data_IF_053706258641
#
_entry.id   IF_053706258641
#
_cell.length_a   1.000
_cell.length_b   1.000
_cell.length_c   1.000
_cell.angle_alpha   90.00
_cell.angle_beta   90.00
_cell.angle_gamma   90.00
#
_symmetry.space_group_name_H-M   'P 1'
#
loop_
_entity.id
_entity.type
_entity.pdbx_description
1 polymer ?
#
# COMPACT_ATOMS: atom_id res chain seq x y z
N UNK A 1 57.08 10.50 -23.96
CA UNK A 1 57.12 9.65 -22.64
C UNK A 1 56.23 9.52 -21.97
N UNK A 2 55.22 10.74 -21.64
CA UNK A 2 54.21 11.07 -20.92
C UNK A 2 52.94 10.24 -21.62
N UNK A 3 52.83 10.70 -22.75
CA UNK A 3 52.10 10.11 -23.91
C UNK A 3 51.96 9.02 -23.68
N UNK A 4 52.98 8.52 -24.36
CA UNK A 4 53.00 6.51 -24.33
C UNK A 4 52.66 5.90 -23.08
N UNK A 5 53.01 6.33 -21.71
CA UNK A 5 52.63 6.03 -20.94
C UNK A 5 51.07 5.85 -20.68
N UNK A 6 50.00 7.40 -20.56
CA UNK A 6 48.99 6.87 -20.79
C UNK A 6 48.14 6.55 -21.31
N UNK A 7 48.81 6.52 -22.71
CA UNK A 7 47.60 4.97 -23.66
C UNK A 7 47.89 3.96 -22.90
N UNK A 8 49.68 3.21 -22.69
CA UNK A 8 49.70 2.08 -22.18
C UNK A 8 48.60 1.85 -21.06
N UNK A 9 48.41 3.06 -19.96
CA UNK A 9 47.65 2.44 -19.18
C UNK A 9 46.60 2.27 -18.98
N UNK A 10 46.02 3.17 -20.26
CA UNK A 10 44.62 2.99 -20.77
C UNK A 10 43.66 2.19 -21.14
N UNK A 11 45.26 1.46 -22.09
CA UNK A 11 44.89 -0.25 -22.99
C UNK A 11 44.80 -1.05 -22.04
N UNK A 12 45.54 -0.53 -20.84
CA UNK A 12 45.64 -2.09 -19.72
C UNK A 12 43.85 -1.96 -19.15
N UNK A 13 43.97 -0.67 -18.81
CA UNK A 13 42.31 -0.37 -18.19
C UNK A 13 41.13 -1.18 -19.04
N UNK A 14 41.29 -0.85 -20.50
CA UNK A 14 40.38 -1.59 -21.66
C UNK A 14 40.70 -2.63 -21.67
N UNK A 15 41.31 -3.45 -21.32
CA UNK A 15 41.47 -4.88 -22.15
C UNK A 15 40.78 -5.61 -20.27
N UNK A 16 41.33 -4.65 -19.16
CA UNK A 16 40.88 -5.24 -18.04
C UNK A 16 39.15 -5.10 -18.04
N UNK A 17 38.56 -4.13 -18.83
CA UNK A 17 37.12 -3.87 -18.13
C UNK A 17 36.15 -4.90 -19.66
N UNK A 18 36.92 -5.37 -20.46
CA UNK A 18 36.93 -6.00 -21.71
C UNK A 18 37.28 -7.82 -21.19
N UNK A 19 37.80 -8.15 -19.89
CA UNK A 19 38.43 -9.17 -20.02
C UNK A 19 36.87 -10.13 -19.49
N UNK A 20 36.21 -11.10 -19.97
CA UNK A 20 35.38 -11.88 -19.69
C UNK A 20 34.97 -12.56 -18.32
N UNK A 21 36.45 -12.87 -17.95
CA UNK A 21 36.06 -13.52 -16.39
C UNK A 21 35.89 -11.82 -15.30
N UNK A 22 36.47 -11.02 -15.63
CA UNK A 22 36.02 -9.73 -15.01
C UNK A 22 34.43 -9.48 -15.21
N UNK A 23 33.94 -9.61 -16.32
CA UNK A 23 32.82 -8.78 -16.50
C UNK A 23 31.66 -9.60 -16.08
N UNK A 24 32.25 -11.24 -16.08
CA UNK A 24 31.23 -12.15 -15.14
C UNK A 24 31.28 -11.98 -13.81
N UNK A 25 32.50 -12.02 -13.48
CA UNK A 25 32.47 -11.63 -11.67
C UNK A 25 32.15 -10.61 -11.27
N UNK A 26 31.73 -9.26 -12.11
CA UNK A 26 31.81 -8.16 -11.91
C UNK A 26 30.29 -8.44 -11.82
N UNK A 27 29.26 -8.28 -12.75
CA UNK A 27 27.95 -9.38 -13.14
C UNK A 27 27.60 -9.71 -11.68
N UNK A 28 28.08 -10.75 -11.25
CA UNK A 28 28.07 -11.98 -10.43
C UNK A 28 27.38 -11.24 -8.73
N UNK A 29 28.74 -9.78 -8.51
CA UNK A 29 28.53 -8.59 -8.00
C UNK A 29 27.31 -7.84 -7.78
N UNK A 30 27.16 -7.39 -8.75
CA UNK A 30 26.00 -6.74 -9.38
C UNK A 30 24.19 -7.86 -9.11
N UNK A 31 24.55 -8.53 -9.33
CA UNK A 31 23.42 -9.37 -9.47
C UNK A 31 22.77 -9.78 -7.58
N UNK A 32 23.72 -9.78 -7.08
CA UNK A 32 23.99 -10.09 -5.54
C UNK A 32 23.72 -8.88 -4.57
N UNK A 33 24.21 -7.61 -5.04
CA UNK A 33 24.06 -6.09 -4.45
C UNK A 33 22.60 -5.98 -4.10
N UNK A 34 22.34 -6.08 -2.80
CA UNK A 34 20.46 -5.44 -2.32
C UNK A 34 20.38 -4.17 -3.14
N UNK A 35 19.50 -3.96 -3.18
CA UNK A 35 19.07 -2.31 -3.57
C UNK A 35 19.51 -1.37 -2.24
N UNK A 36 20.15 -0.50 -2.67
CA UNK A 36 20.08 0.56 -1.61
C UNK A 36 19.48 0.99 -1.35
N UNK A 37 17.74 1.35 -1.30
CA UNK A 37 16.49 1.39 -0.70
C UNK A 37 15.71 0.42 -0.89
N UNK A 38 15.03 0.02 0.00
CA UNK A 38 14.41 -0.74 0.64
C UNK A 38 12.68 -0.42 0.37
N UNK A 39 11.88 -0.57 -0.10
CA UNK A 39 10.57 -0.39 0.21
C UNK A 39 9.95 -1.67 0.87
N UNK A 40 9.33 -1.43 2.20
CA UNK A 40 8.57 -2.17 2.90
C UNK A 40 7.10 -1.29 3.69
N UNK A 41 5.98 -2.70 3.28
CA UNK A 41 4.83 -2.47 3.78
C UNK A 41 4.20 -3.49 4.55
N UNK A 42 3.12 -2.50 5.82
CA UNK A 42 3.31 -3.30 7.02
C UNK A 42 1.57 -2.96 7.31
N UNK A 43 1.03 -3.98 7.59
CA UNK A 43 -0.42 -3.90 7.84
C UNK A 43 -0.38 -4.72 9.52
N UNK A 44 -0.97 -3.75 10.16
CA UNK A 44 -1.47 -3.34 11.60
C UNK A 44 -2.21 -5.04 12.00
N UNK A 45 -1.61 -5.69 12.75
CA UNK A 45 -2.28 -6.51 13.46
C UNK A 45 -2.97 -6.69 14.92
N UNK A 46 -3.33 -6.85 15.47
CA UNK A 46 -3.84 -6.75 16.97
C UNK A 46 -2.99 -7.19 18.00
N UNK A 47 -2.34 -5.89 18.60
CA UNK A 47 -1.60 -5.96 19.87
C UNK A 47 -0.19 -5.45 19.35
N UNK A 48 -0.24 -5.05 17.97
CA UNK A 48 1.36 -4.12 17.78
C UNK A 48 0.97 -3.11 17.71
N UNK A 49 2.03 -2.52 18.58
CA UNK A 49 2.54 -1.04 18.52
C UNK A 49 3.32 -0.28 17.12
N UNK A 50 3.01 0.94 16.72
CA UNK A 50 3.69 2.04 16.06
C UNK A 50 5.83 1.24 16.64
N UNK A 51 6.03 1.58 17.39
CA UNK A 51 7.35 1.24 17.70
C UNK A 51 7.62 0.12 17.51
N UNK A 52 7.34 -1.03 18.00
CA UNK A 52 7.60 -2.37 17.51
C UNK A 52 7.89 -2.71 16.38
N UNK A 53 6.49 -2.30 15.82
CA UNK A 53 6.68 -2.51 14.13
C UNK A 53 7.95 -2.13 13.41
N UNK A 54 8.53 -0.57 13.51
CA UNK A 54 9.13 -0.04 13.12
C UNK A 54 10.27 -0.49 13.43
N UNK A 55 10.51 -1.12 15.22
CA UNK A 55 12.17 -1.31 15.81
C UNK A 55 12.86 -3.06 15.25
N UNK A 56 10.93 -3.62 14.45
CA UNK A 56 11.30 -5.01 13.78
C UNK A 56 11.73 -4.78 12.42
N UNK A 57 12.05 -3.99 12.21
CA UNK A 57 12.46 -3.44 10.43
C UNK A 57 13.70 -2.70 10.91
N UNK A 58 14.38 -2.71 11.95
CA UNK A 58 15.55 -2.23 12.01
C UNK A 58 16.06 -0.79 11.81
N UNK A 59 14.58 -0.07 11.97
CA UNK A 59 14.12 1.27 11.92
C UNK A 59 14.95 1.82 13.19
N UNK A 60 15.54 3.20 13.08
CA UNK A 60 16.94 3.63 14.85
C UNK A 60 15.64 4.33 15.38
N UNK A 61 15.74 4.50 16.44
CA UNK A 61 14.89 4.89 17.80
C UNK A 61 14.65 6.62 16.93
N UNK A 62 15.84 7.14 16.75
CA UNK A 62 15.69 8.39 16.75
C UNK A 62 14.86 8.84 15.09
N UNK A 63 14.64 7.51 14.30
CA UNK A 63 13.88 7.97 13.14
C UNK A 63 12.67 7.64 13.93
N UNK A 64 12.23 7.19 14.27
CA UNK A 64 10.57 6.60 14.71
C UNK A 64 10.12 7.85 15.62
N UNK A 65 11.08 8.86 16.61
CA UNK A 65 10.50 9.80 16.83
C UNK A 65 10.41 10.58 16.31
N UNK A 66 11.41 11.02 14.79
CA UNK A 66 10.85 11.92 14.13
C UNK A 66 9.65 11.49 13.78
N UNK A 67 9.18 10.19 13.27
CA UNK A 67 8.11 10.35 12.17
C UNK A 67 7.04 10.22 12.73
N UNK A 68 6.90 9.93 14.43
CA UNK A 68 6.08 10.10 15.47
C UNK A 68 5.68 11.19 15.60
N UNK A 69 6.55 12.58 16.18
CA UNK A 69 6.02 13.47 16.02
C UNK A 69 5.77 14.34 15.00
N UNK A 70 5.86 13.81 13.72
CA UNK A 70 5.12 14.75 12.33
C UNK A 70 4.10 14.09 12.66
N UNK A 71 3.61 12.47 12.58
CA UNK A 71 2.14 11.87 12.17
C UNK A 71 1.43 12.30 13.42
N UNK A 72 2.19 12.19 14.78
CA UNK A 72 0.78 12.67 15.99
C UNK A 72 -0.18 14.07 16.04
N UNK A 73 0.53 14.99 14.99
CA UNK A 73 -0.15 16.37 14.82
C UNK A 73 -1.44 15.85 14.31
N UNK A 74 -1.57 14.64 13.30
CA UNK A 74 -3.07 14.46 13.01
C UNK A 74 -3.44 12.76 13.49
N UNK A 75 -2.70 11.96 13.70
CA UNK A 75 -2.88 10.86 14.25
C UNK A 75 -2.69 10.56 15.67
N UNK A 76 -3.31 9.94 16.58
CA UNK A 76 -3.50 9.38 17.21
C UNK A 76 -2.93 7.70 17.32
N UNK A 77 -1.15 7.23 17.28
CA UNK A 77 -0.52 6.62 17.05
C UNK A 77 -0.84 5.93 18.25
N UNK A 78 -1.24 5.74 19.76
CA UNK A 78 -1.52 4.91 20.55
C UNK A 78 -2.77 4.15 19.92
N UNK A 79 -3.36 4.55 19.30
CA UNK A 79 -4.83 3.76 19.08
C UNK A 79 -4.96 3.77 17.50
N UNK A 80 -4.17 2.47 17.24
CA UNK A 80 -4.02 2.12 16.08
C UNK A 80 -5.63 1.16 15.69
N UNK A 81 -5.64 1.18 14.26
CA UNK A 81 -6.78 0.17 13.86
C UNK A 81 -6.03 -1.29 13.05
N UNK A 82 -6.38 -2.20 13.85
CA UNK A 82 -6.14 -3.14 12.48
C UNK A 82 -6.53 -3.13 11.52
N UNK A 83 -5.65 -3.88 11.02
CA UNK A 83 -5.73 -3.83 9.04
C UNK A 83 -5.48 -2.39 8.39
N UNK A 84 -5.30 -1.28 9.34
CA UNK A 84 -4.70 0.01 8.80
C UNK A 84 -2.88 -0.06 8.35
N UNK A 85 -2.74 -0.08 6.95
CA UNK A 85 -1.90 -0.01 5.93
C UNK A 85 -0.66 1.10 6.51
N UNK A 86 0.27 1.14 6.32
CA UNK A 86 1.34 1.98 6.35
C UNK A 86 2.85 1.42 5.22
N UNK A 87 3.68 2.14 4.76
CA UNK A 87 5.19 1.78 3.70
C UNK A 87 5.62 2.60 4.21
N UNK A 88 7.28 2.43 4.12
CA UNK A 88 7.99 3.08 4.05
C UNK A 88 9.30 2.59 3.04
N UNK A 89 10.13 3.94 2.74
CA UNK A 89 11.37 3.35 2.17
C UNK A 89 12.46 3.54 2.98
N UNK A 90 13.42 2.74 3.46
CA UNK A 90 14.93 2.71 4.09
C UNK A 90 15.73 2.44 3.12
N UNK A 91 16.62 3.81 3.67
CA UNK A 91 17.96 3.48 3.29
C UNK A 91 19.04 2.62 4.02
N UNK A 92 19.34 1.23 3.15
CA UNK A 92 19.80 -0.70 3.93
C UNK A 92 21.28 0.50 4.31
N UNK A 93 21.75 1.20 3.90
CA UNK A 93 23.48 1.52 4.49
C UNK A 93 23.28 2.50 5.24
N UNK A 94 22.41 3.29 5.55
CA UNK A 94 22.79 4.15 7.05
C UNK A 94 21.33 4.00 7.78
N UNK A 95 20.07 3.15 7.26
CA UNK A 95 19.09 3.00 8.07
C UNK A 95 18.38 3.92 8.52
N UNK A 96 18.43 4.79 7.57
CA UNK A 96 17.65 5.81 7.13
C UNK A 96 16.11 6.08 6.74
N UNK A 97 15.28 6.26 6.86
CA UNK A 97 13.84 6.27 6.68
C UNK A 97 13.83 7.70 5.59
N UNK A 98 13.63 7.46 4.51
CA UNK A 98 13.27 8.60 3.25
C UNK A 98 11.89 9.09 3.24
N UNK A 99 11.15 7.56 3.07
CA UNK A 99 9.42 8.17 2.83
C UNK A 99 9.37 7.50 3.54
N UNK A 100 7.80 8.32 4.22
CA UNK A 100 7.00 6.84 4.77
C UNK A 100 5.57 7.33 4.77
N UNK A 101 4.47 6.66 4.33
CA UNK A 101 3.58 6.86 4.17
C UNK A 101 2.11 5.68 4.86
N UNK A 102 1.61 6.80 5.50
CA UNK A 102 0.72 6.22 6.14
C UNK A 102 -0.81 6.35 5.50
N UNK A 103 -1.68 5.18 5.96
CA UNK A 103 -3.01 5.00 5.29
C UNK A 103 -4.10 5.45 6.63
N UNK A 104 -4.56 6.72 6.54
CA UNK A 104 -5.39 7.23 7.61
C UNK A 104 -6.54 6.09 7.79
N UNK A 105 -7.25 6.82 6.14
CA UNK A 105 -8.29 6.07 5.69
C UNK A 105 -8.54 5.59 4.59
N UNK A 106 -9.70 4.70 4.05
CA UNK A 106 -9.46 4.57 2.37
C UNK A 106 -9.54 5.62 1.74
N UNK A 107 -9.70 7.13 2.19
CA UNK A 107 -9.70 8.15 1.25
C UNK A 107 -8.94 9.36 1.59
N UNK A 108 -7.84 8.82 2.51
CA UNK A 108 -6.67 9.62 3.20
C UNK A 108 -5.06 9.18 3.68
N UNK A 109 -4.11 9.44 3.33
CA UNK A 109 -3.22 9.05 3.17
C UNK A 109 -2.24 10.36 3.44
N UNK A 110 -1.00 9.98 4.93
CA UNK A 110 0.06 10.71 4.74
C UNK A 110 1.22 10.43 4.32
N UNK A 111 1.69 11.19 3.27
CA UNK A 111 3.05 11.47 3.21
C UNK A 111 4.10 12.13 3.91
N UNK A 112 5.09 11.04 4.28
CA UNK A 112 6.19 11.94 5.15
C UNK A 112 7.45 12.00 3.89
N UNK A 113 8.10 13.03 3.61
CA UNK A 113 9.08 12.40 2.64
C UNK A 113 10.36 13.63 3.35
N UNK A 114 11.55 13.41 2.87
CA UNK A 114 12.82 13.93 2.84
C UNK A 114 13.59 13.98 1.78
N UNK A 115 14.65 15.27 1.63
CA UNK A 115 15.04 15.17 0.51
C UNK A 115 16.77 14.54 0.66
N UNK A 116 17.36 15.07 2.05
CA UNK A 116 18.50 14.47 2.66
C UNK A 116 18.58 13.83 3.71
N UNK A 117 19.33 12.69 4.62
CA UNK A 117 19.04 12.04 6.07
C UNK A 117 19.27 13.59 6.91
N UNK A 118 19.72 14.49 6.79
CA UNK A 118 19.79 15.10 8.02
C UNK A 118 18.73 16.21 8.14
N UNK A 119 17.88 16.07 7.00
CA UNK A 119 16.44 17.22 6.95
C UNK A 119 15.49 16.43 7.43
N UNK A 120 14.72 17.56 8.20
CA UNK A 120 13.50 17.02 8.70
C UNK A 120 12.48 16.45 7.58
N UNK A 121 11.45 15.48 7.93
CA UNK A 121 10.05 15.06 6.76
C UNK A 121 9.24 16.51 7.05
N UNK A 122 9.03 16.66 5.34
CA UNK A 122 7.82 17.25 4.76
C UNK A 122 6.55 16.52 5.01
N UNK A 123 5.48 16.98 5.23
CA UNK A 123 4.22 16.40 5.66
C UNK A 123 3.85 16.80 4.42
N UNK A 124 2.93 15.79 3.36
CA UNK A 124 1.45 16.16 2.62
C UNK A 124 0.59 15.17 2.84
N UNK A 125 -0.27 15.90 2.92
CA UNK A 125 -1.74 15.38 2.77
C UNK A 125 -2.29 14.40 1.77
N UNK A 126 -2.53 13.54 1.11
CA UNK A 126 -3.47 13.25 0.33
C UNK A 126 -4.73 13.05 0.65
N UNK A 127 -6.08 13.65 -0.17
CA UNK A 127 -7.63 13.09 -0.15
C UNK A 127 -8.19 12.49 -1.06
N UNK A 128 -8.30 11.95 -0.75
CA UNK A 128 -8.86 11.29 -2.15
C UNK A 128 -10.48 11.28 -2.26
N UNK A 129 -11.56 12.31 -2.78
CA UNK A 129 -12.61 12.83 -3.60
C UNK A 129 -13.03 11.91 -3.83
N UNK A 130 -14.11 10.96 -3.03
CA UNK A 130 -14.89 9.33 -3.23
C UNK A 130 -16.37 10.43 -4.16
N UNK A 131 -16.46 9.88 -5.36
CA UNK A 131 -17.65 10.21 -6.29
C UNK A 131 -18.71 9.53 -5.64
N UNK A 132 -20.13 9.85 -4.83
CA UNK A 132 -21.01 8.84 -4.51
C UNK A 132 -22.16 8.83 -6.02
N UNK A 133 -22.08 7.38 -6.47
CA UNK A 133 -22.55 7.17 -7.53
C UNK A 133 -23.66 6.57 -6.64
N UNK A 134 -25.18 6.55 -7.67
CA UNK A 134 -26.54 6.14 -7.09
C UNK A 134 -26.98 5.34 -8.08
N UNK A 135 -26.55 4.28 -7.67
CA UNK A 135 -26.88 2.88 -9.05
C UNK A 135 -28.59 2.48 -8.65
N UNK A 136 -29.52 2.58 -9.46
CA UNK A 136 -30.92 1.78 -9.59
C UNK A 136 -30.93 0.72 -10.42
N UNK A 137 -31.36 -0.26 -9.91
CA UNK A 137 -31.68 -1.58 -10.20
C UNK A 137 -32.94 -2.40 -9.96
N UNK A 138 -33.59 -2.47 -11.37
CA UNK A 138 -35.13 -3.22 -10.83
C UNK A 138 -35.29 -4.40 -11.83
N UNK A 139 -35.51 -5.46 -11.55
CA UNK A 139 -36.34 -6.78 -11.94
C UNK A 139 -37.31 -7.08 -11.60
N UNK A 140 -37.76 -8.31 -12.17
CA UNK A 140 -38.81 -8.97 -12.15
C UNK A 140 -38.50 -10.44 -11.64
N UNK A 141 -38.94 -10.94 -10.57
CA UNK A 141 -38.41 -12.41 -10.22
C UNK A 141 -39.12 -13.56 -10.51
N UNK A 142 -38.15 -14.16 -11.78
CA UNK A 142 -38.30 -15.25 -11.99
C UNK A 142 -38.47 -17.33 -11.16
N UNK A 143 -37.37 -17.13 -10.64
CA UNK A 143 -37.52 -18.25 -9.87
C UNK A 143 -37.12 -17.52 -8.24
N UNK A 144 -36.25 -16.84 -7.90
CA UNK A 144 -35.99 -16.24 -6.53
C UNK A 144 -35.70 -14.20 -6.30
N UNK A 145 -35.54 -14.03 -5.76
CA UNK A 145 -34.71 -12.39 -5.58
C UNK A 145 -33.26 -12.89 -5.27
N UNK A 146 -33.03 -13.47 -5.04
CA UNK A 146 -31.63 -13.78 -4.71
C UNK A 146 -30.99 -14.02 -6.47
N UNK A 147 -31.80 -15.11 -7.19
CA UNK A 147 -31.29 -15.28 -8.01
C UNK A 147 -31.65 -14.55 -9.27
N UNK A 148 -32.30 -13.46 -9.37
CA UNK A 148 -32.60 -12.33 -10.04
C UNK A 148 -32.12 -11.15 -9.64
N UNK A 149 -31.76 -11.05 -8.09
CA UNK A 149 -30.92 -9.83 -8.28
C UNK A 149 -29.50 -10.25 -8.73
N UNK A 150 -28.81 -11.41 -8.38
CA UNK A 150 -27.51 -11.56 -9.01
C UNK A 150 -27.26 -11.21 -10.28
N UNK A 151 -28.27 -12.42 -11.10
CA UNK A 151 -28.69 -11.58 -12.88
C UNK A 151 -28.11 -10.73 -13.24
N UNK A 152 -28.91 -9.56 -12.52
CA UNK A 152 -28.36 -8.18 -12.15
C UNK A 152 -26.92 -7.72 -12.20
N UNK A 153 -26.59 -8.31 -11.88
CA UNK A 153 -24.99 -8.16 -11.30
C UNK A 153 -24.93 -7.15 -10.07
N UNK A 154 -26.09 -7.09 -8.96
CA UNK A 154 -26.07 -6.56 -7.96
C UNK A 154 -25.37 -7.39 -6.84
N UNK A 155 -24.54 -6.76 -6.23
CA UNK A 155 -23.86 -7.56 -5.11
C UNK A 155 -24.11 -8.21 -4.43
N UNK A 156 -23.73 -9.64 -3.43
CA UNK A 156 -24.38 -9.74 -3.02
C UNK A 156 -24.80 -9.85 -1.47
N UNK A 157 -23.34 -8.86 -0.93
CA UNK A 157 -23.77 -7.92 0.15
C UNK A 157 -25.09 -7.59 -0.01
N UNK A 158 -25.30 -6.29 -0.85
CA UNK A 158 -26.30 -5.64 -0.76
C UNK A 158 -27.82 -6.63 -0.58
N UNK A 159 -27.76 -7.72 -1.70
CA UNK A 159 -28.98 -8.12 -1.45
C UNK A 159 -29.36 -9.18 -0.17
N UNK A 160 -28.53 -9.29 0.54
CA UNK A 160 -28.63 -9.66 1.58
C UNK A 160 -29.06 -8.24 2.81
N UNK A 161 -28.30 -7.37 2.87
CA UNK A 161 -28.99 -6.30 3.39
C UNK A 161 -30.18 -5.88 3.22
N UNK A 162 -30.55 -6.07 2.02
CA UNK A 162 -31.94 -5.64 1.32
C UNK A 162 -32.83 -6.93 2.19
N UNK A 163 -32.58 -8.20 2.15
CA UNK A 163 -33.69 -9.12 2.91
C UNK A 163 -33.51 -8.99 3.86
N UNK A 164 -32.21 -8.41 4.98
CA UNK A 164 -32.44 -8.37 6.12
C UNK A 164 -33.20 -6.86 6.71
N UNK A 165 -33.85 -5.64 5.93
CA UNK A 165 -33.92 -4.12 6.46
C UNK A 165 -35.88 -4.56 6.26
N UNK A 166 -36.16 -5.84 4.79
CA UNK A 166 -37.82 -6.18 4.79
C UNK A 166 -37.46 -7.21 5.24
N UNK A 167 -37.32 -8.22 6.04
CA UNK A 167 -37.72 -9.75 6.54
C UNK A 167 -38.23 -9.33 7.18
N UNK A 168 -38.36 -8.11 8.42
CA UNK A 168 -39.56 -7.98 9.32
C UNK A 168 -40.90 -7.66 8.53
N UNK A 169 -40.95 -7.43 7.26
CA UNK A 169 -42.52 -7.13 7.20
C UNK A 169 -42.67 -8.02 5.59
N UNK A 170 -42.14 -8.66 5.22
CA UNK A 170 -41.86 -9.75 3.69
C UNK A 170 -41.12 -11.30 4.51
N UNK A 171 -41.92 -12.22 4.40
CA UNK A 171 -41.46 -13.33 4.43
C UNK A 171 -40.50 -13.90 2.79
N UNK A 172 -39.75 -13.97 2.44
CA UNK A 172 -38.59 -14.13 1.38
C UNK A 172 -38.92 -15.59 1.21
N UNK A 173 -39.59 -16.42 1.83
CA UNK A 173 -39.86 -17.88 1.43
C UNK A 173 -41.17 -18.29 0.86
N UNK A 174 -42.28 -16.87 1.78
CA UNK A 174 -43.43 -17.80 1.79
C UNK A 174 -44.36 -16.47 1.08
N UNK A 175 -44.00 -14.88 0.87
CA UNK A 175 -44.76 -13.73 0.39
C UNK A 175 -43.96 -13.62 -1.04
N UNK A 176 -43.18 -13.71 -1.59
CA UNK A 176 -42.42 -13.76 -2.80
C UNK A 176 -42.90 -14.73 -4.11
N UNK A 177 -43.46 -14.22 -5.12
CA UNK A 177 -43.75 -15.20 -5.81
C UNK A 177 -43.47 -14.68 -7.60
N UNK A 178 -43.14 -15.51 -8.05
CA UNK A 178 -43.58 -14.93 -9.50
C UNK A 178 -43.58 -14.19 -10.15
N UNK A 179 -43.02 -13.25 -11.14
CA UNK A 179 -43.14 -12.25 -12.01
C UNK A 179 -43.59 -11.03 -10.51
N UNK A 180 -43.09 -11.19 -9.26
CA UNK A 180 -43.27 -9.96 -8.15
C UNK A 180 -42.01 -9.20 -8.89
N UNK A 181 -41.87 -8.11 -8.40
CA UNK A 181 -40.76 -7.45 -8.99
C UNK A 181 -39.87 -6.88 -7.39
N UNK A 182 -38.71 -6.06 -8.20
CA UNK A 182 -38.64 -5.42 -7.07
C UNK A 182 -36.95 -4.47 -7.41
N UNK A 183 -37.16 -3.34 -6.46
CA UNK A 183 -36.07 -2.12 -6.74
C UNK A 183 -35.14 -1.81 -6.00
N UNK A 184 -33.62 -1.80 -6.44
CA UNK A 184 -32.62 -1.23 -5.27
C UNK A 184 -32.15 -0.06 -5.63
N UNK A 185 -31.78 0.47 -4.98
CA UNK A 185 -31.00 1.88 -5.28
C UNK A 185 -30.11 2.27 -4.29
#
# INVERSE_FOLDING_TARGET
>A
YYNYNKKKIFNNYSNLLDNVYFKKSFNQILDNLEPKFKKIEHEINVGETFDEILEQYLVEKSEIDQIKKVLSKKINLNKLNVNQKFSFTIDQTSSVVKEFIFQVSNTEKIYLTRKNETEKFDQKILVTKLNKIVVYDESIILESLYKSATNQKIPAGIIIEFARIYGFQVDFQRDIRKQDSFQIM
#
